data_IF_468162055791
#
_entry.id   IF_468162055791
#
_cell.length_a   1.000
_cell.length_b   1.000
_cell.length_c   1.000
_cell.angle_alpha   90.00
_cell.angle_beta   90.00
_cell.angle_gamma   90.00
#
_symmetry.space_group_name_H-M   'P 1'
#
loop_
_entity.id
_entity.type
_entity.pdbx_description
1 polymer ?
#
# COMPACT_ATOMS: atom_id res chain seq x y z
N UNK A 1 39.50 15.13 -14.18
CA UNK A 1 38.85 15.12 -12.34
C UNK A 1 39.72 15.39 -11.46
N UNK A 2 39.32 16.41 -10.35
CA UNK A 2 40.20 17.17 -9.63
C UNK A 2 39.76 15.72 -8.24
N UNK A 3 40.97 15.31 -7.56
CA UNK A 3 40.43 14.80 -6.42
C UNK A 3 40.94 15.76 -4.99
N UNK A 4 39.70 16.42 -4.63
CA UNK A 4 39.79 17.25 -3.55
C UNK A 4 40.35 16.66 -1.79
N UNK A 5 40.52 15.64 -1.75
CA UNK A 5 40.92 15.27 -0.66
C UNK A 5 42.49 14.61 -0.67
N UNK A 6 43.26 14.45 0.53
CA UNK A 6 44.80 14.23 0.38
C UNK A 6 44.94 12.91 1.58
N UNK A 7 45.61 12.27 0.91
CA UNK A 7 46.29 10.62 1.72
C UNK A 7 46.48 11.10 3.40
N UNK A 8 45.40 10.58 4.43
CA UNK A 8 45.43 11.02 5.76
C UNK A 8 44.07 12.06 6.23
N UNK A 9 43.43 12.81 5.35
CA UNK A 9 42.57 13.28 5.53
C UNK A 9 41.30 12.25 6.23
N UNK A 10 40.63 13.00 7.65
CA UNK A 10 39.58 12.27 7.64
C UNK A 10 38.21 12.92 6.96
N UNK A 11 37.93 11.67 6.22
CA UNK A 11 36.34 12.01 5.60
C UNK A 11 35.12 11.15 6.09
N UNK A 12 33.93 12.07 5.98
CA UNK A 12 32.97 11.26 6.60
C UNK A 12 32.19 10.27 5.78
N UNK A 13 31.40 9.35 6.19
CA UNK A 13 30.18 8.60 5.16
C UNK A 13 29.39 10.03 3.75
N UNK A 14 29.65 9.99 2.83
CA UNK A 14 28.80 10.51 2.16
C UNK A 14 29.15 11.88 1.33
N UNK A 15 30.73 12.26 2.00
CA UNK A 15 31.67 13.27 1.64
C UNK A 15 32.16 13.01 -0.24
N UNK A 16 32.08 14.37 -1.08
CA UNK A 16 32.60 14.04 -1.96
C UNK A 16 34.04 14.04 -2.19
N UNK A 17 34.77 12.88 -2.80
CA UNK A 17 35.83 12.80 -2.54
C UNK A 17 36.65 13.63 -4.12
N UNK A 18 35.72 13.98 -5.21
CA UNK A 18 36.13 14.25 -6.43
C UNK A 18 34.94 14.96 -6.78
N UNK A 19 35.39 16.37 -7.46
CA UNK A 19 34.43 17.02 -7.93
C UNK A 19 33.89 16.54 -9.05
N UNK A 20 32.47 17.13 -9.27
CA UNK A 20 31.73 16.03 -10.09
C UNK A 20 29.56 15.98 -10.06
N UNK A 21 29.21 15.93 -10.69
CA UNK A 21 27.72 15.64 -10.03
C UNK A 21 27.27 14.58 -9.79
N UNK A 22 26.60 14.72 -8.15
CA UNK A 22 26.42 13.31 -7.66
C UNK A 22 25.88 12.13 -8.23
N UNK A 23 25.83 10.62 -7.93
CA UNK A 23 24.74 9.94 -8.51
C UNK A 23 23.81 9.63 -6.98
N UNK A 24 22.69 9.74 -7.90
CA UNK A 24 21.78 9.53 -6.55
C UNK A 24 21.65 8.52 -6.59
N UNK A 25 22.04 7.42 -6.97
CA UNK A 25 22.14 5.31 -6.65
C UNK A 25 23.53 5.09 -5.30
N UNK A 26 24.81 6.19 -5.36
CA UNK A 26 25.91 6.39 -4.44
C UNK A 26 24.17 7.48 -2.82
N UNK A 27 24.58 8.51 -3.34
CA UNK A 27 23.71 8.89 -1.76
C UNK A 27 22.91 8.35 -1.35
N UNK A 28 21.76 7.28 -2.21
CA UNK A 28 20.67 5.97 -1.66
C UNK A 28 21.18 5.53 -0.76
N UNK A 29 22.81 4.51 -0.85
CA UNK A 29 23.13 3.48 -0.64
C UNK A 29 24.12 4.25 0.54
N UNK A 30 24.34 5.52 0.53
CA UNK A 30 25.79 6.09 1.68
C UNK A 30 24.77 6.92 2.52
N UNK A 31 23.89 7.83 2.06
CA UNK A 31 22.81 8.71 2.85
C UNK A 31 21.54 8.13 3.18
N UNK A 32 20.88 7.23 2.52
CA UNK A 32 19.70 6.76 2.75
C UNK A 32 18.56 7.85 2.21
N UNK A 33 17.54 7.27 2.54
CA UNK A 33 16.22 7.97 1.23
C UNK A 33 16.11 9.07 1.81
N UNK A 34 16.61 9.74 2.81
CA UNK A 34 15.83 11.25 3.03
C UNK A 34 16.49 11.95 2.28
N UNK A 35 17.76 12.03 2.29
CA UNK A 35 18.92 12.92 1.40
C UNK A 35 18.81 12.59 -0.12
N UNK A 36 18.22 11.14 -0.28
CA UNK A 36 18.16 11.50 -2.01
C UNK A 36 16.96 11.91 -2.44
N UNK A 37 16.09 12.20 -1.59
CA UNK A 37 14.31 12.72 -1.55
C UNK A 37 15.09 14.39 -1.60
N UNK A 38 15.25 14.91 -1.15
CA UNK A 38 15.96 16.33 -0.56
C UNK A 38 16.52 16.72 -1.62
N UNK A 39 17.90 15.84 -2.41
CA UNK A 39 18.66 15.80 -3.29
C UNK A 39 18.02 16.02 -4.46
N UNK A 40 16.96 15.14 -4.87
CA UNK A 40 16.13 14.91 -6.10
C UNK A 40 15.46 16.58 -6.24
N UNK A 41 14.46 16.84 -4.98
CA UNK A 41 13.61 18.08 -4.99
C UNK A 41 14.27 19.20 -5.53
N UNK A 42 15.24 18.89 -4.83
CA UNK A 42 15.87 20.50 -4.86
C UNK A 42 16.95 20.77 -6.40
N UNK A 43 17.21 19.72 -6.72
CA UNK A 43 17.84 19.74 -8.25
C UNK A 43 16.43 20.54 -9.19
N UNK A 44 15.42 19.18 -8.92
CA UNK A 44 14.51 19.22 -9.90
C UNK A 44 13.52 21.05 -9.90
N UNK A 45 13.66 21.67 -8.51
CA UNK A 45 13.11 22.65 -8.39
C UNK A 45 14.10 23.90 -8.47
N UNK A 46 15.46 23.75 -8.49
CA UNK A 46 16.24 24.86 -9.23
C UNK A 46 16.13 24.97 -10.47
N UNK A 47 15.92 24.47 -11.38
CA UNK A 47 15.55 24.29 -12.79
C UNK A 47 14.27 24.88 -13.34
N UNK A 48 13.38 24.48 -12.33
CA UNK A 48 11.97 25.16 -12.85
C UNK A 48 11.91 26.98 -12.09
N UNK A 49 12.90 26.84 -10.81
CA UNK A 49 13.11 28.43 -10.42
C UNK A 49 13.69 29.18 -11.66
N UNK A 50 15.04 29.00 -12.56
CA UNK A 50 15.79 29.21 -13.16
C UNK A 50 14.29 29.55 -14.51
N UNK A 51 13.74 28.85 -15.15
CA UNK A 51 12.54 29.21 -16.00
C UNK A 51 11.85 30.20 -15.34
N UNK A 52 11.44 30.66 -14.25
CA UNK A 52 10.66 31.45 -13.97
C UNK A 52 9.31 30.77 -13.82
N UNK A 53 8.92 29.36 -13.65
CA UNK A 53 7.84 28.47 -13.24
C UNK A 53 8.23 28.33 -11.62
N UNK A 54 6.61 28.69 -10.82
CA UNK A 54 6.75 27.94 -9.17
C UNK A 54 5.90 27.17 -9.13
N UNK A 55 6.34 25.98 -8.94
CA UNK A 55 5.90 24.85 -8.46
C UNK A 55 6.14 24.60 -6.97
N UNK A 56 5.29 23.70 -6.50
CA UNK A 56 4.73 23.38 -4.93
C UNK A 56 5.77 21.94 -5.19
N UNK A 57 6.99 21.94 -4.04
CA UNK A 57 7.58 21.02 -3.65
C UNK A 57 6.63 19.85 -3.81
N UNK A 58 5.83 19.57 -2.77
CA UNK A 58 4.91 18.43 -2.54
C UNK A 58 4.53 17.39 -4.02
N UNK A 59 4.30 18.75 -5.20
CA UNK A 59 4.20 17.76 -6.49
C UNK A 59 5.36 16.58 -6.54
N UNK A 60 6.68 17.02 -6.62
CA UNK A 60 7.87 16.49 -6.63
C UNK A 60 8.08 15.45 -5.65
N UNK A 61 7.58 15.76 -4.56
CA UNK A 61 8.08 14.72 -3.39
C UNK A 61 7.03 13.69 -3.69
N UNK A 62 5.62 13.66 -4.27
CA UNK A 62 4.94 12.82 -4.34
C UNK A 62 4.96 12.11 -5.68
N UNK A 63 6.06 12.42 -6.59
CA UNK A 63 6.65 11.64 -7.71
C UNK A 63 7.76 10.52 -7.16
N UNK A 64 8.77 11.60 -6.58
CA UNK A 64 10.24 10.71 -6.06
C UNK A 64 9.37 9.58 -4.85
N UNK A 65 8.55 9.87 -4.23
CA UNK A 65 7.88 8.88 -3.43
C UNK A 65 7.80 7.77 -4.23
N UNK A 66 7.09 7.49 -5.30
CA UNK A 66 6.63 6.31 -6.27
C UNK A 66 8.22 6.02 -6.66
N UNK A 67 9.15 6.59 -7.21
CA UNK A 67 10.32 6.71 -7.40
C UNK A 67 11.41 5.61 -6.55
N UNK A 68 10.68 5.57 -4.86
CA UNK A 68 11.38 4.98 -3.82
C UNK A 68 10.57 3.92 -3.52
N UNK A 69 9.42 3.72 -3.83
CA UNK A 69 8.46 2.46 -3.63
C UNK A 69 9.22 0.74 -3.57
N UNK A 70 9.79 0.88 -3.95
CA UNK A 70 10.89 -0.42 -4.86
C UNK A 70 11.78 -0.49 -3.48
N UNK A 71 11.81 -2.34 -3.03
CA UNK A 71 13.24 -2.71 -2.11
C UNK A 71 13.66 -3.72 -3.01
N UNK A 72 14.79 -4.13 -2.99
CA UNK A 72 15.47 -5.15 -3.44
C UNK A 72 16.35 -6.00 -2.07
N UNK A 73 15.57 -7.47 -2.30
CA UNK A 73 15.47 -8.56 -0.97
C UNK A 73 17.23 -8.65 -0.97
N UNK A 74 17.97 -8.70 0.21
CA UNK A 74 19.36 -9.10 0.38
C UNK A 74 19.43 -10.26 1.08
N UNK A 75 18.57 -10.32 1.88
CA UNK A 75 18.34 -11.73 2.88
C UNK A 75 16.44 -11.96 2.78
N UNK A 76 16.29 -13.67 2.67
CA UNK A 76 14.90 -13.88 2.23
C UNK A 76 14.51 -14.66 3.88
N UNK A 77 15.69 -14.38 4.96
CA UNK A 77 15.17 -14.88 6.15
C UNK A 77 13.77 -16.23 5.88
N UNK A 78 12.26 -16.23 6.99
CA UNK A 78 11.60 -16.93 6.54
C UNK A 78 10.24 -16.90 5.85
N UNK A 79 10.62 -15.61 4.80
CA UNK A 79 9.51 -15.35 4.37
C UNK A 79 9.55 -15.38 2.78
N UNK A 80 8.47 -15.74 1.93
CA UNK A 80 8.13 -15.94 0.59
C UNK A 80 8.63 -15.49 -0.17
N UNK A 81 9.79 -14.00 -0.28
CA UNK A 81 10.55 -13.54 -1.06
C UNK A 81 11.65 -14.70 -1.75
N UNK A 82 11.99 -13.86 -2.60
CA UNK A 82 13.76 -14.29 -3.75
C UNK A 82 14.58 -13.51 -3.49
N UNK A 83 15.57 -14.08 -3.41
CA UNK A 83 17.24 -13.21 -3.27
C UNK A 83 17.63 -12.45 -4.24
N UNK A 84 17.46 -11.42 -4.39
CA UNK A 84 17.57 -10.21 -5.27
C UNK A 84 16.63 -10.04 -5.79
N UNK A 85 15.17 -10.18 -5.50
CA UNK A 85 13.58 -10.06 -6.02
C UNK A 85 13.33 -8.17 -5.73
N UNK A 86 12.66 -7.55 -6.57
CA UNK A 86 12.70 -5.92 -6.54
C UNK A 86 10.71 -6.47 -6.16
N UNK A 87 10.81 -6.28 -5.00
CA UNK A 87 9.39 -5.92 -4.28
C UNK A 87 8.90 -4.65 -4.04
N UNK A 88 7.78 -4.05 -4.08
CA UNK A 88 7.02 -3.33 -2.85
C UNK A 88 7.37 -2.93 -1.90
N UNK A 89 7.91 -2.24 -1.26
CA UNK A 89 7.66 -1.63 0.02
C UNK A 89 6.79 -1.88 0.96
N UNK A 90 5.61 -1.76 0.54
CA UNK A 90 4.26 -2.25 1.24
C UNK A 90 4.03 -3.58 1.36
N UNK A 91 4.17 -4.58 0.46
CA UNK A 91 3.99 -6.28 0.06
C UNK A 91 5.18 -6.38 1.38
N UNK A 92 6.62 -5.97 0.92
CA UNK A 92 7.73 -6.14 2.21
C UNK A 92 7.87 -6.22 3.49
N UNK A 93 6.38 -4.63 3.52
CA UNK A 93 6.46 -4.79 5.25
C UNK A 93 5.50 -5.61 5.66
N UNK A 94 4.19 -5.77 5.27
CA UNK A 94 3.03 -6.61 5.30
C UNK A 94 3.60 -8.32 5.67
N UNK A 95 4.65 -8.69 4.33
CA UNK A 95 4.78 -10.25 4.75
C UNK A 95 5.92 -10.11 5.84
N UNK A 96 6.90 -9.21 6.03
CA UNK A 96 7.50 -8.98 7.60
C UNK A 96 6.85 -9.37 8.54
N UNK A 97 6.03 -8.37 8.48
CA UNK A 97 4.61 -7.93 10.00
C UNK A 97 4.04 -9.99 9.90
N UNK A 98 3.89 -10.41 9.14
CA UNK A 98 3.71 -11.74 9.12
C UNK A 98 4.22 -12.65 9.76
N UNK A 99 5.40 -12.63 9.32
CA UNK A 99 6.79 -14.02 9.74
C UNK A 99 6.88 -13.39 11.00
N UNK A 100 7.03 -12.29 11.36
CA UNK A 100 7.27 -11.39 13.20
C UNK A 100 6.29 -12.40 13.88
N UNK A 101 4.64 -12.25 13.44
CA UNK A 101 3.70 -12.84 14.15
C UNK A 101 3.11 -14.23 14.35
N UNK A 102 3.98 -15.20 13.80
CA UNK A 102 3.98 -16.60 13.86
C UNK A 102 4.48 -16.79 15.23
N UNK A 103 3.41 -17.75 15.62
CA UNK A 103 3.60 -18.34 16.93
C UNK A 103 4.82 -19.13 17.72
N UNK A 104 5.43 -19.76 16.64
CA UNK A 104 6.68 -20.48 16.98
C UNK A 104 7.47 -19.36 17.77
N UNK A 105 7.80 -18.41 18.13
CA UNK A 105 8.60 -17.41 18.49
C UNK A 105 9.71 -16.35 17.89
N UNK A 106 8.84 -16.20 16.42
CA UNK A 106 9.01 -14.99 15.43
C UNK A 106 10.34 -15.39 14.79
N UNK A 107 9.38 -15.68 13.14
CA UNK A 107 10.58 -16.30 12.36
C UNK A 107 11.56 -15.14 11.90
N UNK A 108 12.41 -15.62 10.79
CA UNK A 108 13.55 -14.61 11.01
C UNK A 108 12.74 -13.94 9.54
N UNK A 109 12.90 -12.54 9.94
CA UNK A 109 12.48 -11.05 8.91
C UNK A 109 13.37 -11.29 7.18
N UNK A 110 12.88 -11.04 6.43
CA UNK A 110 13.76 -10.37 5.17
C UNK A 110 14.01 -8.95 5.28
N UNK A 111 15.81 -8.94 5.25
CA UNK A 111 15.82 -7.90 4.70
C UNK A 111 16.59 -7.34 3.39
N UNK A 112 16.18 -5.87 2.98
CA UNK A 112 15.74 -5.46 1.80
C UNK A 112 17.04 -4.23 1.92
N UNK A 113 17.16 -3.64 0.83
CA UNK A 113 17.78 -2.51 0.37
C UNK A 113 16.79 -1.62 -0.40
N UNK A 114 16.74 -0.62 -0.30
CA UNK A 114 15.66 0.64 -0.96
C UNK A 114 16.54 0.79 -2.56
N UNK A 115 15.30 0.96 -3.47
CA UNK A 115 15.96 1.06 -4.66
C UNK A 115 15.53 2.04 -5.78
N UNK A 116 15.95 2.87 -6.24
CA UNK A 116 15.61 3.77 -6.71
C UNK A 116 15.54 3.48 -8.17
N UNK A 117 13.96 3.66 -8.54
CA UNK A 117 13.70 3.62 -10.36
C UNK A 117 13.60 4.23 -10.85
N UNK A 118 13.90 4.86 -12.03
CA UNK A 118 13.04 5.42 -13.05
C UNK A 118 11.49 5.54 -12.93
N UNK A 119 11.25 6.53 -13.76
CA UNK A 119 9.46 6.53 -14.01
C UNK A 119 9.15 5.64 -14.56
N UNK A 120 9.30 5.46 -15.75
CA UNK A 120 9.13 4.58 -16.29
C UNK A 120 9.45 3.28 -16.04
N UNK A 121 10.23 3.08 -15.18
CA UNK A 121 10.43 1.33 -14.78
C UNK A 121 9.76 1.19 -13.40
N UNK A 122 9.30 1.99 -12.71
CA UNK A 122 8.45 2.11 -11.77
C UNK A 122 7.00 2.10 -12.53
N UNK A 123 6.68 2.44 -13.09
CA UNK A 123 5.01 2.42 -13.81
C UNK A 123 5.19 1.44 -14.35
N UNK A 124 5.93 0.53 -15.39
CA UNK A 124 6.34 -0.69 -15.74
C UNK A 124 6.14 -2.17 -14.19
N UNK A 125 6.85 -1.72 -13.44
CA UNK A 125 6.52 -2.72 -12.14
C UNK A 125 5.45 -2.49 -11.53
N UNK A 126 4.56 -1.99 -11.71
CA UNK A 126 3.16 -1.44 -11.16
C UNK A 126 2.70 -3.48 -11.10
N UNK A 127 1.79 -3.69 -9.65
CA UNK A 127 0.99 -4.90 -9.62
C UNK A 127 -0.13 -5.43 -10.60
N UNK A 128 -0.83 -4.41 -11.30
CA UNK A 128 -1.78 -4.07 -12.06
C UNK A 128 -0.61 -4.23 -13.74
N UNK A 129 -1.40 -5.75 -14.09
CA UNK A 129 -0.94 -6.18 -15.38
C UNK A 129 -1.76 -5.30 -16.80
N UNK A 130 -2.85 -5.07 -16.39
CA UNK A 130 -3.72 -4.03 -17.26
C UNK A 130 -3.51 -2.80 -16.61
N UNK A 131 -2.63 -2.09 -16.21
CA UNK A 131 -2.63 -0.77 -15.99
C UNK A 131 -0.88 -0.71 -16.90
N UNK A 132 0.12 -1.57 -16.48
CA UNK A 132 1.54 -1.54 -17.00
C UNK A 132 1.13 -1.60 -18.79
N UNK A 133 0.44 -2.50 -19.10
CA UNK A 133 0.18 -3.07 -20.64
C UNK A 133 -0.47 -1.83 -21.16
N UNK A 134 -1.31 -0.97 -19.99
CA UNK A 134 -2.00 0.82 -20.90
C UNK A 134 -0.99 1.37 -21.11
N UNK A 135 0.19 1.30 -20.40
CA UNK A 135 0.88 2.83 -20.52
C UNK A 135 2.17 2.23 -21.55
N UNK A 136 3.01 1.18 -21.40
CA UNK A 136 3.85 0.45 -22.51
C UNK A 136 4.04 -0.81 -22.74
N UNK A 137 5.17 -1.77 -23.80
CA UNK A 137 5.56 -2.25 -23.90
C UNK A 137 4.61 -4.09 -23.61
N UNK A 138 3.37 -3.53 -24.37
CA UNK A 138 1.87 -4.29 -24.21
C UNK A 138 1.92 -5.54 -24.28
N UNK A 139 3.07 -6.01 -25.54
CA UNK A 139 2.97 -7.44 -25.69
C UNK A 139 3.62 -7.98 -24.64
N UNK A 140 4.93 -7.67 -24.50
CA UNK A 140 5.66 -8.50 -22.89
C UNK A 140 5.27 -8.58 -21.85
N UNK A 141 4.41 -7.49 -21.28
CA UNK A 141 3.78 -7.76 -20.09
C UNK A 141 2.49 -8.31 -20.61
N UNK A 142 1.47 -8.68 -21.45
CA UNK A 142 0.51 -9.73 -21.29
C UNK A 142 1.12 -10.73 -21.93
N UNK A 143 2.16 -11.36 -22.21
CA UNK A 143 2.63 -12.78 -22.62
C UNK A 143 3.38 -12.87 -21.00
N UNK A 144 3.87 -12.35 -20.26
CA UNK A 144 4.14 -12.58 -19.16
C UNK A 144 3.08 -12.60 -17.79
N UNK A 145 2.47 -12.31 -17.94
CA UNK A 145 0.82 -12.27 -17.39
C UNK A 145 0.12 -13.34 -16.96
N UNK A 146 0.47 -14.10 -18.99
CA UNK A 146 -0.54 -14.93 -19.42
C UNK A 146 0.34 -16.65 -18.90
N UNK A 147 1.50 -16.10 -19.03
CA UNK A 147 2.35 -17.26 -18.61
C UNK A 147 2.31 -17.43 -17.13
N UNK A 148 2.59 -16.99 -16.63
CA UNK A 148 2.23 -16.77 -14.98
C UNK A 148 0.71 -16.94 -14.39
N UNK A 149 -0.07 -16.57 -14.84
CA UNK A 149 -1.00 -16.68 -14.97
C UNK A 149 -1.79 -15.74 -13.81
N UNK A 150 -1.35 -14.54 -14.14
CA UNK A 150 -1.79 -13.64 -12.70
C UNK A 150 -2.89 -12.72 -12.93
N UNK A 151 -3.69 -12.60 -11.73
CA UNK A 151 -4.88 -12.09 -11.49
C UNK A 151 -4.53 -10.52 -11.15
N UNK A 152 -5.51 -9.73 -11.83
CA UNK A 152 -5.72 -8.50 -11.56
C UNK A 152 -6.92 -7.95 -10.58
N UNK A 153 -6.81 -7.19 -9.67
CA UNK A 153 -7.50 -7.43 -8.63
C UNK A 153 -8.29 -5.55 -8.71
N UNK A 154 -8.51 -5.01 -9.88
CA UNK A 154 -8.19 -3.68 -10.00
C UNK A 154 -8.65 -2.70 -8.93
N UNK A 155 -7.63 -2.73 -8.13
CA UNK A 155 -7.40 -1.49 -7.04
C UNK A 155 -6.80 0.07 -7.08
N UNK A 156 -6.43 0.15 -8.93
CA UNK A 156 -5.82 1.25 -9.30
C UNK A 156 -7.44 1.96 -9.84
N UNK A 157 -6.60 3.23 -10.63
CA UNK A 157 -7.52 4.41 -10.99
C UNK A 157 -7.27 3.78 -12.44
N UNK A 158 -6.59 3.06 -13.52
CA UNK A 158 -6.48 3.05 -14.80
C UNK A 158 -7.40 1.86 -14.92
N UNK A 159 -7.08 1.07 -14.13
CA UNK A 159 -8.08 -0.47 -14.36
C UNK A 159 -9.38 -0.16 -14.49
N UNK A 160 -9.83 0.53 -13.41
CA UNK A 160 -11.33 1.02 -12.92
C UNK A 160 -11.93 1.72 -14.24
N UNK A 161 -10.89 2.65 -14.80
CA UNK A 161 -11.77 3.34 -15.70
C UNK A 161 -11.52 2.39 -17.03
N UNK A 162 -10.64 1.62 -17.37
CA UNK A 162 -10.76 0.67 -18.77
C UNK A 162 -11.68 -0.14 -18.27
N UNK A 163 -12.38 -0.68 -17.03
CA UNK A 163 -13.09 -1.22 -17.11
C UNK A 163 -14.64 -0.71 -16.78
N UNK A 164 -14.99 0.47 -16.96
CA UNK A 164 -16.09 1.32 -16.88
C UNK A 164 -16.56 1.11 -15.65
N UNK A 165 -16.01 0.93 -14.51
CA UNK A 165 -15.96 0.94 -12.98
C UNK A 165 -15.78 2.27 -12.36
N UNK A 166 -16.23 2.60 -11.23
CA UNK A 166 -16.13 3.85 -10.42
C UNK A 166 -14.53 3.86 -10.13
N UNK A 167 -13.59 5.07 -10.02
CA UNK A 167 -12.36 4.99 -9.64
C UNK A 167 -12.40 4.92 -8.01
N UNK A 168 -11.78 4.23 -7.66
CA UNK A 168 -11.46 4.72 -5.68
C UNK A 168 -10.65 5.43 -5.53
N UNK A 169 -11.48 7.15 -5.75
CA UNK A 169 -10.74 8.54 -5.53
C UNK A 169 -12.00 9.36 -5.88
N UNK A 170 -12.08 10.15 -5.04
CA UNK A 170 -12.91 11.18 -5.10
C UNK A 170 -14.36 11.17 -4.54
N UNK A 171 -15.55 11.49 -5.30
CA UNK A 171 -17.04 10.70 -4.75
C UNK A 171 -17.07 8.89 -5.25
N UNK A 172 -16.45 8.46 -6.30
CA UNK A 172 -15.76 6.93 -6.65
C UNK A 172 -16.04 6.67 -4.69
N UNK A 173 -14.95 6.86 -3.75
CA UNK A 173 -14.28 6.56 -2.86
C UNK A 173 -15.26 6.08 -1.61
N UNK A 174 -16.51 6.57 -1.67
CA UNK A 174 -17.66 6.26 -0.53
C UNK A 174 -18.48 5.06 -0.87
N UNK A 175 -18.23 4.54 -2.45
CA UNK A 175 -18.89 3.11 -2.80
C UNK A 175 -18.02 1.67 -1.94
N UNK A 176 -16.61 2.82 -2.20
CA UNK A 176 -15.65 1.22 -2.01
C UNK A 176 -15.57 1.37 0.07
N UNK A 177 -15.86 2.48 0.08
CA UNK A 177 -15.66 2.67 1.42
C UNK A 177 -16.76 1.55 2.31
N UNK A 178 -17.96 2.12 1.86
CA UNK A 178 -19.62 1.80 2.22
C UNK A 178 -19.74 0.54 1.99
N UNK A 179 -18.82 -0.69 1.72
CA UNK A 179 -19.22 -1.53 0.91
C UNK A 179 -19.22 -2.65 2.55
N UNK A 180 -20.10 -2.90 3.07
CA UNK A 180 -20.96 -3.46 3.57
C UNK A 180 -20.81 -5.17 3.21
N UNK A 181 -19.66 -6.12 3.74
CA UNK A 181 -19.82 -7.55 3.28
C UNK A 181 -20.48 -8.35 4.33
N UNK A 182 -21.67 -8.42 3.61
CA UNK A 182 -22.96 -9.32 4.64
C UNK A 182 -21.45 -10.54 4.64
N UNK A 183 -21.58 -11.01 5.90
CA UNK A 183 -21.12 -12.06 6.48
C UNK A 183 -21.43 -13.44 6.45
N UNK A 184 -21.19 -14.06 5.42
CA UNK A 184 -21.92 -15.05 5.21
C UNK A 184 -22.46 -15.79 6.40
N UNK A 185 -23.05 -15.76 7.20
CA UNK A 185 -23.44 -16.57 8.57
C UNK A 185 -24.11 -17.86 8.25
N UNK A 186 -23.59 -18.20 6.47
CA UNK A 186 -23.99 -20.21 6.61
C UNK A 186 -22.55 -20.87 7.33
N UNK A 187 -21.70 -20.39 7.57
CA UNK A 187 -20.83 -21.38 8.84
C UNK A 187 -21.13 -21.36 9.57
N UNK A 188 -21.04 -19.86 10.40
CA UNK A 188 -22.01 -19.87 11.54
C UNK A 188 -23.11 -20.27 12.32
N UNK A 189 -23.84 -20.50 11.08
CA UNK A 189 -25.35 -21.05 11.01
C UNK A 189 -24.97 -22.92 11.51
N UNK A 190 -24.57 -22.97 10.34
CA UNK A 190 -24.09 -24.45 10.67
C UNK A 190 -23.24 -25.14 11.67
N UNK A 191 -22.12 -24.40 12.19
CA UNK A 191 -21.68 -24.88 13.28
C UNK A 191 -22.54 -24.92 14.60
N UNK A 192 -23.29 -23.52 14.28
CA UNK A 192 -24.46 -23.43 15.22
C UNK A 192 -25.38 -24.77 15.90
N UNK A 193 -25.70 -25.46 14.70
CA UNK A 193 -26.66 -26.53 14.28
C UNK A 193 -25.97 -27.50 14.64
N UNK A 194 -24.68 -27.66 13.85
CA UNK A 194 -23.87 -28.97 14.95
C UNK A 194 -23.48 -28.86 16.50
N UNK A 195 -23.19 -27.55 16.76
CA UNK A 195 -23.40 -27.70 18.51
C UNK A 195 -25.12 -27.84 19.12
N UNK A 196 -25.74 -28.01 18.77
CA UNK A 196 -27.39 -28.37 19.30
C UNK A 196 -27.36 -29.97 18.87
N UNK A 197 -26.91 -30.27 17.31
CA UNK A 197 -27.29 -31.44 17.62
C UNK A 197 -26.20 -32.43 18.35
N UNK A 198 -25.07 -31.94 18.14
CA UNK A 198 -23.84 -32.78 19.48
C UNK A 198 -24.60 -32.96 20.69
N UNK A 199 -25.10 -31.96 21.38
CA UNK A 199 -25.89 -31.85 22.41
C UNK A 199 -27.24 -31.94 22.67
N UNK A 200 -27.88 -32.23 21.82
CA UNK A 200 -28.99 -33.31 21.81
C UNK A 200 -28.49 -34.71 21.86
N UNK A 201 -27.59 -35.12 21.22
CA UNK A 201 -27.02 -36.82 21.22
C UNK A 201 -26.44 -36.45 22.83
N UNK A 202 -25.50 -35.76 23.51
CA UNK A 202 -25.17 -36.10 24.77
C UNK A 202 -26.50 -36.40 25.80
N UNK A 203 -27.48 -35.54 25.71
CA UNK A 203 -28.55 -35.29 26.71
C UNK A 203 -30.29 -36.13 26.50
N UNK A 204 -29.61 -37.31 25.64
CA UNK A 204 -30.34 -38.60 25.34
C UNK A 204 -31.66 -38.56 25.22
N UNK A 205 -31.93 -38.03 23.43
CA UNK A 205 -33.83 -38.61 23.20
C UNK A 205 -34.97 -37.94 24.22
N UNK A 206 -35.09 -37.02 24.31
CA UNK A 206 -36.90 -36.49 24.46
C UNK A 206 -37.09 -35.17 23.51
N UNK A 207 -37.85 -35.85 21.95
CA UNK A 207 -38.44 -34.46 21.47
C UNK A 207 -39.83 -34.17 22.38
N UNK A 208 -39.93 -32.74 22.08
CA UNK A 208 -39.76 -31.83 21.99
C UNK A 208 -40.62 -30.67 22.43
N UNK A 209 -40.18 -29.19 22.81
CA UNK A 209 -41.14 -28.12 22.76
C UNK A 209 -39.81 -26.55 22.14
N UNK A 210 -40.01 -26.76 21.08
CA UNK A 210 -38.96 -25.83 20.68
C UNK A 210 -39.69 -24.36 20.80
N UNK A 211 -39.83 -23.73 21.45
CA UNK A 211 -40.73 -22.32 21.58
C UNK A 211 -40.42 -21.49 20.26
N UNK A 212 -41.59 -21.19 20.08
CA UNK A 212 -41.43 -20.23 18.84
C UNK A 212 -40.60 -19.00 18.56
N UNK A 213 -39.92 -18.70 17.84
CA UNK A 213 -38.82 -17.78 17.40
C UNK A 213 -39.23 -16.71 18.23
N UNK A 214 -38.33 -15.66 19.14
CA UNK A 214 -38.91 -14.72 19.23
C UNK A 214 -38.75 -13.40 18.03
N UNK A 215 -39.61 -12.95 17.88
CA UNK A 215 -39.93 -11.53 16.96
C UNK A 215 -38.36 -10.84 17.14
N UNK A 216 -37.27 -10.90 16.66
CA UNK A 216 -36.75 -9.63 16.10
C UNK A 216 -37.19 -8.20 17.08
N UNK A 217 -36.71 -8.07 18.16
CA UNK A 217 -36.87 -6.75 18.59
C UNK A 217 -35.87 -5.84 17.90
N UNK A 218 -36.45 -5.23 16.93
CA UNK A 218 -35.92 -3.87 15.62
C UNK A 218 -35.16 -2.83 16.72
N UNK A 219 -33.87 -2.67 17.59
CA UNK A 219 -33.66 -1.60 17.90
C UNK A 219 -33.30 -0.73 17.05
N UNK A 220 -34.50 0.18 17.01
CA UNK A 220 -34.58 1.55 16.17
C UNK A 220 -33.28 1.74 16.56
N UNK A 221 -32.28 2.44 16.47
CA UNK A 221 -31.29 3.45 16.85
C UNK A 221 -31.39 4.38 16.32
N UNK A 222 -32.27 4.92 17.19
CA UNK A 222 -32.52 6.34 16.37
C UNK A 222 -31.51 7.47 16.04
N UNK A 223 -31.85 7.79 14.62
CA UNK A 223 -30.85 8.41 13.87
C UNK A 223 -30.37 9.97 14.66
N UNK A 224 -29.50 9.96 15.20
CA UNK A 224 -29.00 11.26 16.00
C UNK A 224 -28.80 12.47 14.79
N UNK A 225 -29.83 12.49 14.32
CA UNK A 225 -29.43 14.55 13.46
C UNK A 225 -28.60 14.87 13.99
N UNK A 226 -27.83 15.90 13.26
CA UNK A 226 -27.10 16.89 13.71
C UNK A 226 -28.19 17.56 13.63
N UNK A 227 -27.63 18.25 15.40
CA UNK A 227 -28.55 19.72 15.88
C UNK A 227 -27.78 20.84 14.64
N UNK A 228 -29.06 21.44 13.58
CA UNK A 228 -28.66 22.42 13.38
C UNK A 228 -28.51 23.91 14.46
N UNK A 229 -27.62 24.46 14.25
CA UNK A 229 -26.93 25.70 15.08
C UNK A 229 -27.79 26.73 14.73
N UNK A 230 -29.51 27.00 15.25
CA UNK A 230 -29.70 28.35 14.62
C UNK A 230 -28.53 29.32 15.08
N UNK A 231 -28.09 30.48 14.46
CA UNK A 231 -28.19 31.33 15.06
C UNK A 231 -29.08 32.12 15.53
N UNK A 232 -28.47 32.46 17.19
CA UNK A 232 -29.96 32.92 17.50
C UNK A 232 -29.01 34.81 17.25
N UNK A 233 -30.21 35.37 16.04
CA UNK A 233 -29.55 36.89 15.76
C UNK A 233 -30.84 37.99 16.58
N UNK A 234 -30.68 38.13 18.06
CA UNK A 234 -31.74 39.12 18.62
C UNK A 234 -30.78 39.76 19.83
N UNK A 235 -29.76 40.87 19.61
CA UNK A 235 -30.07 42.18 20.88
C UNK A 235 -29.79 42.68 19.71
N UNK A 236 -31.38 43.92 20.17
CA UNK A 236 -31.50 45.12 19.81
C UNK A 236 -31.47 45.93 21.32
N UNK A 237 -30.51 46.72 21.71
CA UNK A 237 -30.68 47.88 22.12
C UNK A 237 -29.46 48.85 21.98
#
# INVERSE_FOLDING_TARGET
THINVQEGDRVRAGEALMDGPLNPHDILRVLGMNRLQEYIVNEIQEVYRLQGVNINDKHIEVIVRQMLRWVKIREVGDTEFLLDEQVDRFRFTDENARVADMEDGGGEQAKAEPLLLGITKASLSTDSFISAASFQETTRVLTEAAISGRVDYLRGLKENVIMGRLIPAGTGMEFYRNVKIERDTTAEQAREEQAIESLSDILGGEATAVPPPREKVVVAVEDDEPEEVAADAGDEE
#
